data_IF_878079499253
#
_entry.id   IF_878079499253
#
_cell.length_a   1.000
_cell.length_b   1.000
_cell.length_c   1.000
_cell.angle_alpha   90.00
_cell.angle_beta   90.00
_cell.angle_gamma   90.00
#
_symmetry.space_group_name_H-M   'P 1'
#
loop_
_entity.id
_entity.type
_entity.pdbx_description
1 polymer ?
#
# COMPACT_ATOMS: atom_id res chain seq x y z
N UNK A 1 13.92 80.38 -23.13
CA UNK A 1 15.32 79.44 -23.23
C UNK A 1 14.42 78.42 -23.25
N UNK A 2 14.40 77.38 -24.42
CA UNK A 2 13.78 76.15 -24.23
C UNK A 2 14.44 74.83 -23.69
N UNK A 3 14.38 74.26 -22.70
CA UNK A 3 14.81 73.06 -22.30
C UNK A 3 14.36 72.30 -23.72
N UNK A 4 15.19 71.24 -23.94
CA UNK A 4 15.67 70.03 -24.36
C UNK A 4 15.87 68.87 -23.72
N UNK A 5 14.77 68.51 -22.97
CA UNK A 5 14.93 67.13 -22.76
C UNK A 5 15.68 65.66 -23.49
N UNK A 6 16.56 65.26 -23.30
CA UNK A 6 17.30 63.74 -24.29
C UNK A 6 16.21 62.88 -23.26
N UNK A 7 15.69 62.17 -24.10
CA UNK A 7 15.73 60.95 -23.62
C UNK A 7 16.25 59.49 -23.75
N UNK A 8 16.88 58.82 -23.26
CA UNK A 8 17.98 57.74 -23.60
C UNK A 8 17.46 56.64 -23.39
N UNK A 9 17.41 55.97 -24.51
CA UNK A 9 16.82 54.29 -24.67
C UNK A 9 17.65 53.57 -24.18
N UNK A 10 17.59 53.10 -22.47
CA UNK A 10 18.10 51.58 -22.51
C UNK A 10 17.36 50.15 -22.92
N UNK A 11 17.80 49.88 -24.73
CA UNK A 11 18.07 48.63 -24.85
C UNK A 11 18.28 47.48 -24.03
N UNK A 12 17.29 46.76 -23.25
CA UNK A 12 17.44 45.90 -22.48
C UNK A 12 17.82 44.49 -23.32
N UNK A 13 19.27 44.12 -23.30
CA UNK A 13 19.60 42.51 -23.69
C UNK A 13 19.52 41.70 -22.77
N UNK A 14 18.79 41.35 -22.93
CA UNK A 14 18.33 39.62 -22.33
C UNK A 14 19.52 38.51 -22.47
N UNK A 15 20.16 38.42 -21.53
CA UNK A 15 21.12 37.08 -21.64
C UNK A 15 20.33 36.48 -20.91
N UNK A 16 19.43 35.23 -22.20
CA UNK A 16 19.75 33.91 -22.05
C UNK A 16 20.49 33.29 -21.34
N UNK A 17 20.64 33.01 -20.11
CA UNK A 17 21.69 31.91 -19.54
C UNK A 17 21.37 30.35 -19.60
N UNK A 18 21.58 30.01 -20.70
CA UNK A 18 21.25 28.47 -21.12
C UNK A 18 22.09 27.77 -20.38
N UNK A 19 21.62 26.90 -19.05
CA UNK A 19 22.17 25.97 -18.15
C UNK A 19 22.45 25.09 -19.42
N UNK A 20 24.10 24.39 -19.30
CA UNK A 20 23.85 22.77 -19.63
C UNK A 20 23.33 21.68 -18.93
N UNK A 21 22.80 21.42 -19.68
CA UNK A 21 21.77 20.09 -18.79
C UNK A 21 23.14 18.97 -19.03
N UNK A 22 23.61 18.65 -18.24
CA UNK A 22 24.50 17.40 -18.28
C UNK A 22 23.98 16.34 -18.43
N UNK A 23 24.03 15.71 -19.31
CA UNK A 23 23.67 14.34 -19.89
C UNK A 23 23.85 13.53 -19.29
N UNK A 24 25.05 13.13 -18.48
CA UNK A 24 25.84 12.51 -17.91
C UNK A 24 25.67 12.32 -16.24
N UNK A 25 24.95 11.41 -15.40
CA UNK A 25 24.58 11.39 -14.12
C UNK A 25 25.75 11.06 -13.43
N UNK A 26 26.28 10.91 -12.46
CA UNK A 26 27.16 10.33 -11.49
C UNK A 26 26.35 10.18 -10.18
N UNK A 27 26.10 8.33 -10.00
CA UNK A 27 25.54 7.97 -8.56
C UNK A 27 25.70 8.80 -7.27
N UNK A 28 24.75 8.71 -6.90
CA UNK A 28 25.44 9.56 -5.21
C UNK A 28 25.62 8.14 -4.30
N UNK A 29 26.73 8.60 -3.09
CA UNK A 29 26.94 7.55 -2.41
C UNK A 29 26.36 7.25 -0.96
N UNK A 30 26.38 5.77 -0.56
CA UNK A 30 25.33 5.66 0.73
C UNK A 30 25.87 6.51 1.83
N UNK A 31 25.34 6.93 2.77
CA UNK A 31 26.35 7.30 4.15
C UNK A 31 26.98 5.99 4.90
N UNK A 32 26.75 5.17 4.60
CA UNK A 32 27.52 4.23 5.18
C UNK A 32 29.23 3.88 4.58
N UNK A 33 29.19 3.23 3.47
CA UNK A 33 29.91 2.84 2.57
C UNK A 33 29.71 3.97 1.37
N UNK A 34 30.95 4.63 0.63
CA UNK A 34 31.01 5.24 -0.22
C UNK A 34 31.19 4.54 -2.05
N UNK A 35 31.58 3.58 -1.63
CA UNK A 35 31.44 2.22 -2.87
C UNK A 35 30.18 1.77 -2.85
N UNK A 36 29.01 2.03 -2.17
CA UNK A 36 27.78 1.43 -2.68
C UNK A 36 26.98 2.56 -3.02
N UNK A 37 26.26 2.85 -4.01
CA UNK A 37 25.67 4.09 -5.34
C UNK A 37 24.27 3.51 -5.51
N UNK A 38 23.58 4.87 -5.05
CA UNK A 38 21.84 4.64 -5.47
C UNK A 38 21.96 6.19 -6.84
N UNK A 39 20.92 5.73 -7.49
CA UNK A 39 19.98 6.51 -8.59
C UNK A 39 19.26 6.68 -8.60
N UNK A 40 18.64 7.47 -9.06
CA UNK A 40 17.33 7.63 -9.53
C UNK A 40 16.89 7.21 -11.06
N UNK A 41 16.39 6.50 -11.29
CA UNK A 41 15.80 5.63 -12.61
C UNK A 41 15.31 6.85 -13.78
N UNK A 42 16.48 6.88 -15.00
CA UNK A 42 15.25 8.12 -15.88
C UNK A 42 15.80 7.30 -17.54
N UNK A 43 15.02 7.28 -17.83
CA UNK A 43 14.71 6.27 -19.91
C UNK A 43 15.97 7.35 -20.23
N UNK A 44 16.47 8.66 -19.98
CA UNK A 44 17.18 9.17 -20.73
C UNK A 44 18.25 9.89 -20.12
N UNK A 45 19.22 9.01 -19.22
CA UNK A 45 20.07 9.65 -18.77
C UNK A 45 21.31 7.91 -18.72
N UNK A 46 22.15 8.65 -18.57
CA UNK A 46 23.62 7.57 -18.71
C UNK A 46 24.18 7.86 -17.81
N UNK A 47 24.14 6.35 -17.15
CA UNK A 47 25.05 6.23 -15.72
C UNK A 47 26.37 6.01 -16.04
N UNK A 48 26.96 6.81 -15.18
CA UNK A 48 28.71 6.64 -15.04
C UNK A 48 29.17 5.53 -13.95
N UNK A 49 29.93 4.57 -14.32
CA UNK A 49 30.34 3.46 -13.00
C UNK A 49 31.97 3.19 -12.90
N UNK A 50 32.11 3.93 -11.83
CA UNK A 50 33.90 3.43 -12.04
C UNK A 50 33.91 2.16 -11.52
N UNK A 51 34.77 1.73 -12.54
CA UNK A 51 35.37 0.27 -12.49
C UNK A 51 37.10 0.09 -12.45
N UNK A 52 37.69 -1.20 -11.57
CA UNK A 52 38.51 -1.36 -11.17
C UNK A 52 39.14 -2.73 -11.31
N UNK A 53 40.48 -2.59 -11.87
CA UNK A 53 40.79 -4.07 -12.63
C UNK A 53 40.82 -5.09 -10.61
N UNK A 54 40.32 -6.53 -10.81
CA UNK A 54 40.31 -6.72 -9.83
C UNK A 54 39.21 -7.02 -8.57
N UNK A 55 38.24 -6.06 -9.69
CA UNK A 55 36.65 -5.47 -8.31
C UNK A 55 35.75 -5.64 -9.12
N UNK A 56 34.43 -6.41 -9.06
CA UNK A 56 33.38 -6.74 -9.72
C UNK A 56 32.22 -5.38 -8.69
N UNK A 57 31.87 -5.12 -10.17
CA UNK A 57 29.96 -4.39 -9.81
C UNK A 57 29.04 -5.21 -10.02
N UNK A 58 28.52 -4.82 -8.28
CA UNK A 58 26.99 -5.38 -8.76
C UNK A 58 25.60 -4.36 -9.22
N UNK A 59 25.14 -4.47 -10.32
CA UNK A 59 24.13 -3.57 -10.65
C UNK A 59 22.76 -4.31 -10.25
N UNK A 60 21.68 -3.63 -9.46
CA UNK A 60 20.54 -4.08 -9.29
C UNK A 60 19.50 -3.48 -9.52
N UNK A 61 18.50 -4.07 -10.70
CA UNK A 61 17.33 -3.88 -11.36
C UNK A 61 16.12 -4.12 -10.15
N UNK A 62 15.16 -3.51 -10.75
CA UNK A 62 13.69 -3.48 -9.83
C UNK A 62 13.41 -4.88 -9.31
N UNK A 63 12.35 -4.95 -8.44
CA UNK A 63 11.74 -6.56 -8.16
C UNK A 63 11.10 -6.54 -9.43
N UNK A 64 10.98 -8.32 -10.03
CA UNK A 64 10.65 -8.72 -11.14
C UNK A 64 11.04 -8.16 -12.28
N UNK A 65 11.99 -6.98 -12.22
CA UNK A 65 12.40 -7.15 -13.72
C UNK A 65 12.91 -8.47 -14.13
N UNK A 66 13.56 -8.66 -15.45
CA UNK A 66 13.91 -9.69 -15.89
C UNK A 66 15.15 -9.28 -17.57
N UNK A 67 15.96 -10.15 -17.02
CA UNK A 67 16.89 -9.39 -18.31
C UNK A 67 16.55 -9.91 -19.70
N UNK A 68 17.04 -9.35 -20.54
CA UNK A 68 17.00 -10.16 -21.79
C UNK A 68 18.33 -9.51 -22.61
N UNK A 69 18.72 -8.63 -22.63
CA UNK A 69 19.85 -8.63 -23.77
C UNK A 69 20.97 -7.89 -22.95
N UNK A 70 21.98 -8.06 -23.37
CA UNK A 70 23.68 -6.40 -23.21
C UNK A 70 24.23 -6.34 -24.25
N UNK A 71 25.02 -5.09 -25.00
CA UNK A 71 26.09 -4.97 -25.47
C UNK A 71 26.78 -3.78 -24.89
N UNK A 72 28.33 -4.74 -25.04
CA UNK A 72 29.39 -3.36 -24.18
C UNK A 72 30.03 -3.26 -25.56
N UNK A 73 30.74 -1.45 -25.71
CA UNK A 73 31.23 -1.43 -26.62
C UNK A 73 32.45 -2.05 -26.81
N UNK A 74 33.34 -2.49 -26.02
CA UNK A 74 34.22 -3.46 -25.74
C UNK A 74 33.92 -4.63 -25.02
N UNK A 75 33.61 -5.77 -25.49
CA UNK A 75 33.12 -6.92 -25.05
C UNK A 75 34.01 -8.10 -24.49
N UNK A 76 35.28 -7.38 -25.08
CA UNK A 76 36.85 -8.16 -24.78
C UNK A 76 37.19 -7.75 -23.33
N UNK A 77 36.89 -6.12 -23.03
CA UNK A 77 37.96 -5.72 -21.79
C UNK A 77 36.83 -5.66 -20.84
N UNK A 78 35.50 -6.93 -20.64
CA UNK A 78 35.02 -6.89 -19.65
C UNK A 78 34.23 -8.36 -19.45
N UNK A 79 34.03 -8.58 -18.51
CA UNK A 79 33.24 -10.12 -18.24
C UNK A 79 31.85 -9.74 -17.54
N UNK A 80 31.42 -10.11 -18.14
CA UNK A 80 29.51 -10.32 -17.95
C UNK A 80 28.73 -11.25 -17.11
N UNK A 81 28.06 -11.21 -16.00
CA UNK A 81 27.17 -12.24 -15.53
C UNK A 81 25.99 -11.70 -14.68
N UNK A 82 24.76 -12.22 -14.97
CA UNK A 82 23.39 -12.15 -14.52
C UNK A 82 22.92 -13.01 -14.10
N UNK A 83 21.68 -13.06 -12.91
CA UNK A 83 20.62 -13.69 -12.44
C UNK A 83 19.60 -12.78 -11.95
N UNK A 84 18.59 -13.35 -12.81
CA UNK A 84 17.11 -12.36 -12.48
C UNK A 84 17.27 -10.77 -12.87
N UNK A 85 17.39 -10.30 -11.48
CA UNK A 85 17.67 -8.43 -11.62
C UNK A 85 18.70 -8.10 -10.85
N UNK A 86 19.81 -8.59 -11.07
CA UNK A 86 21.23 -8.90 -10.16
C UNK A 86 22.28 -9.20 -11.68
N UNK A 87 23.23 -7.84 -12.25
CA UNK A 87 23.75 -8.30 -13.13
C UNK A 87 25.31 -7.72 -12.13
N UNK A 88 26.18 -8.62 -12.57
CA UNK A 88 27.71 -8.47 -12.49
C UNK A 88 28.88 -8.14 -13.77
N UNK A 89 29.41 -6.98 -13.54
CA UNK A 89 30.32 -6.68 -14.52
C UNK A 89 31.94 -6.49 -13.73
N UNK A 90 32.71 -7.19 -14.52
CA UNK A 90 34.32 -6.79 -13.97
C UNK A 90 35.37 -6.76 -15.13
N UNK A 91 36.14 -5.56 -14.63
CA UNK A 91 37.11 -5.19 -16.17
C UNK A 91 38.36 -6.36 -15.75
N UNK A 92 38.40 -6.88 -17.22
CA UNK A 92 39.84 -7.96 -17.27
C UNK A 92 40.55 -7.19 -17.74
N UNK A 93 40.85 -5.93 -18.17
CA UNK A 93 41.66 -5.63 -19.02
C UNK A 93 41.79 -3.86 -18.25
N UNK A 94 43.01 -3.58 -18.29
CA UNK A 94 43.26 -1.84 -17.97
C UNK A 94 43.10 -0.62 -18.92
N UNK A 95 42.34 0.23 -18.82
CA UNK A 95 41.99 1.47 -19.54
C UNK A 95 40.69 0.87 -20.34
N UNK A 96 39.88 -0.09 -19.76
CA UNK A 96 38.46 -0.71 -20.36
C UNK A 96 37.66 0.45 -19.95
N UNK A 97 38.05 1.50 -20.55
CA UNK A 97 37.28 2.98 -20.84
C UNK A 97 36.24 2.29 -21.63
N UNK A 98 34.95 2.18 -21.45
CA UNK A 98 33.52 1.48 -22.54
C UNK A 98 32.16 2.18 -22.44
N UNK A 99 31.40 1.80 -22.85
CA UNK A 99 29.56 1.80 -22.57
C UNK A 99 29.07 0.02 -22.48
N UNK A 100 28.31 -0.03 -21.88
CA UNK A 100 27.08 -1.06 -21.38
C UNK A 100 25.99 -0.15 -22.12
N UNK A 101 25.06 -1.51 -22.52
CA UNK A 101 23.59 -1.06 -22.36
C UNK A 101 22.86 -2.56 -22.19
N UNK A 102 22.26 -2.46 -21.51
CA UNK A 102 21.17 -3.07 -20.47
C UNK A 102 20.14 -3.16 -21.16
N UNK A 103 19.13 -4.33 -21.79
CA UNK A 103 17.38 -4.36 -22.01
C UNK A 103 17.02 -5.57 -20.84
N UNK A 104 16.04 -5.23 -20.71
CA UNK A 104 15.12 -6.12 -19.87
C UNK A 104 13.63 -6.10 -20.39
N UNK A 105 12.51 -6.77 -19.62
CA UNK A 105 11.37 -6.62 -19.94
C UNK A 105 10.77 -5.86 -19.64
N UNK A 106 11.06 -4.83 -19.03
CA UNK A 106 10.59 -3.44 -18.29
C UNK A 106 11.37 -2.60 -19.20
N UNK A 107 12.69 -2.03 -19.15
CA UNK A 107 13.49 -0.96 -19.30
C UNK A 107 14.93 -1.61 -20.06
N UNK A 108 15.66 -0.25 -20.70
CA UNK A 108 17.11 -0.01 -21.36
C UNK A 108 17.78 1.13 -20.45
N UNK A 109 18.98 0.05 -19.76
CA UNK A 109 19.70 1.01 -19.29
C UNK A 109 21.09 1.59 -19.91
N UNK A 110 21.46 2.61 -19.67
CA UNK A 110 22.67 2.65 -20.66
C UNK A 110 23.74 3.61 -19.47
N UNK A 111 25.15 2.28 -19.53
CA UNK A 111 26.33 2.88 -18.48
C UNK A 111 27.17 3.75 -19.09
N UNK A 112 28.06 4.41 -18.76
CA UNK A 112 29.25 4.93 -19.31
C UNK A 112 30.36 4.10 -18.22
N UNK A 113 31.14 3.33 -18.78
CA UNK A 113 31.90 2.37 -18.01
C UNK A 113 33.34 2.84 -18.10
N UNK A 114 33.69 3.67 -16.60
CA UNK A 114 35.09 4.72 -16.45
C UNK A 114 36.17 3.26 -15.73
N UNK A 115 36.56 3.11 -16.24
CA UNK A 115 38.22 2.49 -15.53
C UNK A 115 38.73 3.53 -14.39
N UNK A 116 38.98 2.66 -13.69
CA UNK A 116 39.71 3.40 -12.65
C UNK A 116 41.33 3.15 -12.16
N UNK A 117 42.24 3.65 -11.94
CA UNK A 117 43.74 3.00 -11.12
C UNK A 117 43.50 2.90 -9.62
N UNK A 118 42.66 3.84 -9.20
CA UNK A 118 42.40 3.90 -7.67
C UNK A 118 41.59 2.93 -7.05
N UNK A 119 41.87 1.80 -6.54
CA UNK A 119 40.59 1.27 -5.30
C UNK A 119 39.55 1.56 -4.55
N UNK A 120 40.21 3.33 -3.85
CA UNK A 120 39.50 3.72 -3.62
C UNK A 120 37.95 4.09 -3.91
N UNK A 121 38.16 4.64 -5.29
CA UNK A 121 37.48 5.06 -6.32
C UNK A 121 36.12 3.96 -7.06
N UNK A 122 36.36 2.81 -7.02
CA UNK A 122 35.70 1.43 -7.38
C UNK A 122 34.06 1.49 -6.85
N UNK A 123 33.11 1.51 -7.96
CA UNK A 123 31.98 1.18 -7.40
C UNK A 123 31.55 -0.42 -7.30
N UNK A 124 31.10 -0.81 -5.80
CA UNK A 124 30.76 -2.12 -5.77
C UNK A 124 29.59 -2.33 -5.81
N UNK A 125 28.59 -1.43 -5.41
CA UNK A 125 26.93 -1.74 -5.55
C UNK A 125 26.76 -0.40 -7.00
N UNK A 126 25.37 -0.33 -7.37
CA UNK A 126 24.85 0.70 -7.78
C UNK A 126 23.16 -0.28 -7.96
N UNK A 127 22.30 0.85 -6.92
CA UNK A 127 21.02 0.47 -6.67
C UNK A 127 20.31 1.19 -7.46
N UNK A 128 19.24 1.23 -8.19
CA UNK A 128 18.20 2.27 -8.82
C UNK A 128 17.23 2.40 -7.87
N UNK A 129 16.66 3.46 -7.80
CA UNK A 129 15.23 4.21 -7.47
C UNK A 129 14.66 4.05 -8.19
N UNK A 130 13.23 4.01 -8.17
CA UNK A 130 12.29 3.97 -9.80
C UNK A 130 11.15 4.88 -8.74
N UNK A 131 10.93 6.31 -9.54
CA UNK A 131 9.74 7.27 -8.75
C UNK A 131 8.04 6.39 -9.45
N UNK A 132 8.20 5.78 -10.61
CA UNK A 132 6.68 5.43 -11.24
C UNK A 132 6.74 4.33 -10.23
N UNK A 133 7.03 3.09 -9.73
CA UNK A 133 6.98 2.04 -8.97
C UNK A 133 6.56 2.44 -7.09
N UNK A 134 6.96 4.18 -6.86
CA UNK A 134 6.72 4.31 -5.57
C UNK A 134 5.39 4.80 -5.71
N UNK A 135 5.11 5.42 -6.91
CA UNK A 135 3.64 6.18 -7.00
C UNK A 135 2.81 5.77 -6.96
N UNK A 136 2.53 4.15 -7.73
CA UNK A 136 1.86 2.75 -7.70
C UNK A 136 1.38 2.05 -6.29
N UNK A 137 2.93 1.98 -5.79
CA UNK A 137 3.06 1.44 -4.22
C UNK A 137 1.59 2.47 -3.44
N UNK A 138 2.10 3.56 -3.49
CA UNK A 138 1.33 4.42 -2.66
C UNK A 138 -0.38 4.62 -2.87
N UNK A 139 -0.68 4.81 -4.05
CA UNK A 139 -1.62 4.29 -4.34
C UNK A 139 -2.35 2.99 -3.99
N UNK A 140 -1.97 2.25 -4.16
CA UNK A 140 -2.55 0.96 -3.76
C UNK A 140 -2.66 0.64 -2.55
N UNK A 141 -1.39 1.62 -1.27
CA UNK A 141 -2.21 1.49 -0.07
C UNK A 141 -2.83 1.94 0.34
N UNK A 142 -2.80 3.74 -0.32
CA UNK A 142 -3.94 4.23 -0.19
C UNK A 142 -5.18 4.06 -0.15
N UNK A 143 -5.84 3.21 -1.24
CA UNK A 143 -6.84 2.27 -1.62
C UNK A 143 -7.58 1.47 -0.54
N UNK A 144 -5.94 0.68 0.06
CA UNK A 144 -6.26 -0.75 0.61
C UNK A 144 -6.69 0.17 2.69
N UNK A 145 -6.14 1.23 2.40
CA UNK A 145 -6.27 1.85 3.83
C UNK A 145 -7.91 2.85 4.02
N UNK A 146 -8.24 3.05 2.64
CA UNK A 146 -9.38 3.51 2.44
C UNK A 146 -10.10 2.69 2.34
N UNK A 147 -10.54 0.97 1.95
CA UNK A 147 -11.16 0.46 2.16
C UNK A 147 -11.32 -0.60 3.82
N UNK A 148 -10.13 -0.50 4.50
CA UNK A 148 -10.09 -0.54 5.62
C UNK A 148 -10.54 0.70 6.56
N UNK A 149 -10.81 1.42 6.17
CA UNK A 149 -11.67 2.93 7.22
C UNK A 149 -12.93 2.02 6.75
N UNK A 150 -13.21 2.36 5.45
CA UNK A 150 -14.42 2.10 5.10
C UNK A 150 -15.26 0.85 5.83
N UNK A 151 -14.81 -0.14 6.31
CA UNK A 151 -15.40 -1.20 6.99
C UNK A 151 -15.79 -0.80 8.71
N UNK A 152 -15.09 -0.09 8.79
CA UNK A 152 -15.17 0.83 10.67
C UNK A 152 -16.53 2.30 10.38
N UNK A 153 -17.18 2.69 9.05
CA UNK A 153 -17.72 3.20 9.05
C UNK A 153 -18.75 3.40 9.09
N UNK A 154 -19.41 3.62 10.34
CA UNK A 154 -20.79 3.62 10.85
C UNK A 154 -21.72 3.42 9.88
N UNK A 155 -22.94 2.47 9.85
CA UNK A 155 -24.20 3.09 8.98
C UNK A 155 -25.22 3.53 9.62
N UNK A 156 -25.64 4.60 9.40
CA UNK A 156 -26.24 5.60 9.57
C UNK A 156 -27.29 4.82 10.97
N UNK A 157 -27.50 5.77 12.21
CA UNK A 157 -28.52 5.47 12.78
C UNK A 157 -28.48 3.58 14.20
N UNK A 158 -28.15 4.20 15.97
CA UNK A 158 -28.12 2.99 15.91
C UNK A 158 -29.87 3.19 16.68
N UNK A 159 -30.58 1.90 17.02
CA UNK A 159 -32.00 1.96 17.53
C UNK A 159 -31.01 0.88 18.77
N UNK A 160 -31.50 2.00 19.84
CA UNK A 160 -31.68 1.75 21.12
C UNK A 160 -32.78 1.29 22.05
N UNK A 161 -33.90 1.40 21.56
CA UNK A 161 -35.31 0.95 21.88
C UNK A 161 -34.94 -0.26 22.15
N UNK A 162 -34.85 -0.86 22.87
CA UNK A 162 -34.86 -2.28 23.48
C UNK A 162 -35.31 -2.58 25.17
N UNK A 163 -36.30 -3.40 25.39
CA UNK A 163 -37.01 -3.78 26.50
C UNK A 163 -37.03 -5.14 26.79
N UNK A 164 -36.54 -5.91 28.19
CA UNK A 164 -35.97 -7.25 28.86
C UNK A 164 -37.17 -7.24 29.50
N UNK A 165 -37.65 -8.83 29.42
CA UNK A 165 -38.45 -9.34 30.54
C UNK A 165 -38.08 -11.18 30.44
N UNK A 166 -38.12 -11.29 32.18
CA UNK A 166 -37.00 -12.83 32.22
C UNK A 166 -35.91 -12.72 33.47
N UNK A 167 -35.48 -13.38 33.35
CA UNK A 167 -34.34 -13.55 34.21
C UNK A 167 -32.80 -12.68 34.31
N UNK A 168 -32.92 -11.46 35.26
CA UNK A 168 -31.56 -10.09 34.73
C UNK A 168 -30.41 -10.64 34.87
N UNK A 169 -30.37 -11.71 35.53
CA UNK A 169 -28.82 -12.30 36.20
C UNK A 169 -28.10 -12.78 34.51
N UNK A 170 -28.85 -13.02 33.66
CA UNK A 170 -28.26 -13.10 32.46
C UNK A 170 -28.12 -11.78 31.76
N UNK A 171 -28.98 -10.67 32.07
CA UNK A 171 -28.98 -9.34 30.76
C UNK A 171 -27.84 -9.11 30.37
N UNK A 172 -28.24 -8.27 29.37
CA UNK A 172 -27.10 -7.79 28.49
C UNK A 172 -26.98 -6.23 29.18
N UNK A 173 -25.82 -5.71 29.28
CA UNK A 173 -25.62 -4.24 29.34
C UNK A 173 -25.99 -3.60 28.85
N UNK A 174 -26.49 -3.51 27.34
CA UNK A 174 -26.30 -2.99 26.39
C UNK A 174 -27.25 -3.83 25.38
N UNK A 175 -27.97 -3.64 24.64
CA UNK A 175 -28.81 -4.01 23.12
C UNK A 175 -28.92 -3.15 22.31
N UNK A 176 -29.14 -3.22 21.28
CA UNK A 176 -28.71 -2.12 20.01
C UNK A 176 -28.91 -2.70 18.68
N UNK A 177 -29.20 -2.19 17.71
CA UNK A 177 -29.05 -2.53 16.58
C UNK A 177 -28.74 -1.51 15.49
N UNK A 178 -28.16 -1.54 14.14
CA UNK A 178 -28.04 -0.68 12.88
C UNK A 178 -28.78 -0.91 11.89
N UNK A 179 -29.50 -1.69 11.73
CA UNK A 179 -30.99 -1.99 11.13
C UNK A 179 -30.39 -2.98 10.18
N UNK A 180 -28.98 -3.74 10.26
CA UNK A 180 -28.40 -4.82 9.76
C UNK A 180 -28.27 -6.05 11.01
N UNK A 181 -27.81 -5.66 11.87
CA UNK A 181 -27.08 -6.45 12.80
C UNK A 181 -27.65 -6.21 14.21
N UNK A 182 -27.97 -6.84 14.86
CA UNK A 182 -28.26 -7.03 16.24
C UNK A 182 -27.18 -7.15 17.63
N UNK A 183 -26.48 -6.01 18.15
CA UNK A 183 -25.91 -6.63 19.15
C UNK A 183 -26.30 -6.07 20.78
N UNK A 184 -25.31 -7.18 21.31
CA UNK A 184 -25.96 -7.59 22.66
C UNK A 184 -24.81 -7.61 23.28
N UNK A 185 -24.59 -6.52 24.16
CA UNK A 185 -23.26 -6.68 25.26
C UNK A 185 -23.52 -7.21 26.96
N UNK A 186 -22.24 -8.08 26.79
CA UNK A 186 -22.38 -8.56 28.49
C UNK A 186 -21.31 -8.30 29.28
N UNK A 187 -21.69 -8.23 30.74
CA UNK A 187 -20.93 -7.88 31.33
C UNK A 187 -19.46 -9.15 31.62
N UNK A 188 -18.13 -8.93 30.76
CA UNK A 188 -16.90 -9.44 30.69
C UNK A 188 -16.84 -10.98 31.72
N UNK A 189 -17.01 -10.87 32.79
CA UNK A 189 -16.71 -11.83 33.70
C UNK A 189 -18.23 -12.72 34.19
N UNK A 190 -19.31 -12.91 33.55
CA UNK A 190 -20.44 -13.45 33.25
C UNK A 190 -20.48 -14.79 31.80
N UNK A 191 -20.95 -15.44 32.17
CA UNK A 191 -20.68 -16.72 31.49
C UNK A 191 -21.56 -16.57 29.74
N UNK A 192 -21.08 -16.98 28.61
CA UNK A 192 -21.51 -16.04 27.67
C UNK A 192 -22.91 -17.18 27.28
N UNK A 193 -23.77 -16.67 26.72
CA UNK A 193 -25.13 -16.87 26.78
C UNK A 193 -25.42 -17.21 25.26
N UNK A 194 -26.50 -18.18 25.14
CA UNK A 194 -27.23 -18.76 23.48
C UNK A 194 -28.38 -17.08 23.04
N UNK A 195 -28.31 -16.62 22.25
CA UNK A 195 -29.27 -16.10 21.37
C UNK A 195 -29.75 -16.65 20.73
N UNK A 196 -30.71 -16.81 20.53
CA UNK A 196 -32.16 -16.93 19.60
C UNK A 196 -33.11 -16.18 18.98
N UNK A 197 -33.37 -16.73 17.89
CA UNK A 197 -34.28 -15.87 16.98
C UNK A 197 -35.50 -16.44 17.56
N UNK A 198 -37.08 -15.88 18.20
CA UNK A 198 -38.40 -16.13 18.19
C UNK A 198 -38.96 -15.44 16.47
N UNK A 199 -39.61 -16.31 16.09
CA UNK A 199 -40.89 -16.02 15.02
C UNK A 199 -42.15 -15.49 15.90
N UNK A 200 -42.75 -15.62 14.83
CA UNK A 200 -44.39 -14.42 15.19
C UNK A 200 -44.92 -15.40 16.13
N UNK A 201 -44.84 -17.10 15.73
CA UNK A 201 -45.27 -18.17 16.25
C UNK A 201 -44.99 -18.85 17.68
N UNK A 202 -43.60 -17.85 18.33
CA UNK A 202 -42.96 -17.85 19.43
C UNK A 202 -42.33 -19.12 19.28
N UNK A 203 -41.63 -19.95 18.37
CA UNK A 203 -40.60 -20.88 18.18
C UNK A 203 -39.00 -20.09 18.39
N UNK A 204 -38.42 -21.20 18.53
CA UNK A 204 -36.88 -20.56 18.84
C UNK A 204 -35.90 -21.08 17.82
N UNK A 205 -34.96 -20.56 17.34
CA UNK A 205 -34.29 -21.20 16.24
C UNK A 205 -32.59 -19.97 16.46
N UNK A 206 -31.78 -20.78 16.00
CA UNK A 206 -30.60 -20.53 16.26
C UNK A 206 -29.92 -19.86 15.29
N UNK A 207 -29.52 -18.33 14.98
CA UNK A 207 -28.84 -18.17 14.02
C UNK A 207 -27.42 -17.97 14.12
N UNK A 208 -26.71 -17.48 12.76
CA UNK A 208 -25.13 -17.10 12.98
C UNK A 208 -24.80 -15.75 13.45
N UNK A 209 -23.84 -16.04 14.79
CA UNK A 209 -23.37 -15.22 15.36
C UNK A 209 -21.81 -14.99 15.62
N UNK A 210 -21.54 -13.50 15.70
CA UNK A 210 -19.97 -13.29 15.97
C UNK A 210 -19.51 -12.68 17.10
N UNK A 211 -18.71 -13.39 17.91
CA UNK A 211 -17.87 -12.41 19.47
C UNK A 211 -17.31 -11.46 18.56
N UNK A 212 -17.62 -10.19 19.37
CA UNK A 212 -16.33 -8.94 18.57
C UNK A 212 -16.47 -8.29 20.16
N UNK A 213 -15.88 -6.81 19.99
CA UNK A 213 -15.47 -6.31 20.84
C UNK A 213 -14.17 -6.26 21.34
N UNK A 214 -13.50 -5.69 21.65
CA UNK A 214 -11.62 -5.72 22.42
C UNK A 214 -11.72 -7.31 23.71
N UNK A 215 -12.98 -6.98 24.32
CA UNK A 215 -12.52 -8.06 25.17
C UNK A 215 -13.55 -9.10 24.78
N UNK A 216 -14.24 -9.08 23.95
CA UNK A 216 -14.81 -10.42 23.11
C UNK A 216 -16.19 -10.53 24.01
N UNK A 217 -16.70 -9.24 24.58
CA UNK A 217 -17.92 -9.14 25.79
C UNK A 217 -18.78 -8.47 24.96
N UNK A 218 -19.18 -8.56 23.44
CA UNK A 218 -20.32 -8.03 22.31
C UNK A 218 -20.68 -9.19 21.91
N UNK A 219 -21.92 -10.38 21.44
CA UNK A 219 -22.24 -10.70 20.44
C UNK A 219 -22.99 -10.01 19.31
N UNK A 220 -22.63 -10.34 18.21
CA UNK A 220 -23.23 -9.64 17.03
C UNK A 220 -24.02 -10.62 16.20
N UNK A 221 -25.17 -10.35 16.25
CA UNK A 221 -26.20 -11.53 15.00
C UNK A 221 -26.38 -10.51 14.36
N UNK A 222 -26.22 -11.66 12.71
CA UNK A 222 -26.80 -10.72 11.48
C UNK A 222 -28.19 -11.24 11.26
N UNK A 223 -28.55 -10.41 11.98
CA UNK A 223 -29.99 -10.07 11.63
C UNK A 223 -30.80 -8.72 12.65
N UNK A 224 -31.82 -8.22 12.27
CA UNK A 224 -32.52 -7.71 13.23
C UNK A 224 -33.83 -8.11 13.46
N UNK A 225 -34.48 -8.24 14.74
CA UNK A 225 -35.98 -9.12 14.81
C UNK A 225 -36.41 -8.56 16.02
N UNK A 226 -38.04 -8.46 15.95
CA UNK A 226 -38.70 -7.66 16.87
C UNK A 226 -38.70 -8.35 18.22
N UNK A 227 -38.16 -9.64 18.31
CA UNK A 227 -38.03 -10.29 20.09
C UNK A 227 -36.89 -11.38 19.49
N UNK A 228 -36.11 -11.00 20.88
CA UNK A 228 -34.74 -12.66 20.96
C UNK A 228 -35.29 -13.30 22.19
N UNK A 229 -34.33 -14.30 22.88
CA UNK A 229 -34.80 -15.09 23.68
C UNK A 229 -32.94 -15.48 23.73
N UNK A 230 -32.98 -14.49 25.13
CA UNK A 230 -31.02 -15.07 25.46
C UNK A 230 -31.63 -16.29 26.53
N UNK A 231 -30.56 -17.42 26.45
CA UNK A 231 -30.41 -18.55 27.48
C UNK A 231 -29.17 -18.72 27.84
N UNK A 232 -29.39 -19.31 29.54
CA UNK A 232 -28.00 -19.50 29.94
C UNK A 232 -28.35 -20.62 30.79
N UNK A 233 -28.09 -21.90 30.94
CA UNK A 233 -28.93 -23.15 31.14
C UNK A 233 -30.39 -23.14 31.70
N UNK A 234 -31.11 -23.19 32.30
CA UNK A 234 -32.51 -23.16 32.80
C UNK A 234 -32.89 -21.72 32.86
N UNK A 235 -32.21 -20.42 32.57
CA UNK A 235 -32.97 -19.22 32.60
C UNK A 235 -32.89 -19.22 31.14
N UNK A 236 -34.00 -18.24 31.16
CA UNK A 236 -34.57 -17.01 30.35
C UNK A 236 -35.00 -15.78 30.18
N UNK A 237 -34.37 -15.18 29.25
CA UNK A 237 -34.60 -13.71 29.32
C UNK A 237 -35.19 -13.37 27.63
N UNK A 238 -36.38 -12.97 27.71
CA UNK A 238 -36.57 -12.26 26.59
C UNK A 238 -36.54 -10.70 26.17
N UNK A 239 -35.83 -10.05 24.79
CA UNK A 239 -35.74 -8.95 24.64
C UNK A 239 -36.18 -8.27 24.03
N UNK A 240 -36.83 -7.20 23.65
CA UNK A 240 -37.82 -6.59 22.46
C UNK A 240 -37.36 -5.60 22.25
N UNK A 241 -37.26 -5.71 20.84
CA UNK A 241 -37.02 -4.15 20.07
C UNK A 241 -38.55 -3.93 19.68
N UNK A 242 -38.26 -2.10 20.31
CA UNK A 242 -39.64 -1.54 20.01
C UNK A 242 -39.51 -0.79 18.82
N UNK A 243 -38.44 -0.44 18.26
CA UNK A 243 -38.72 0.64 17.25
C UNK A 243 -38.14 -0.65 16.16
N UNK A 244 -38.40 -1.98 16.08
CA UNK A 244 -38.73 -3.03 15.02
C UNK A 244 -38.69 -2.09 13.52
N UNK A 245 -37.99 -2.33 12.54
CA UNK A 245 -38.82 -1.80 11.27
C UNK A 245 -38.71 -3.08 10.33
N UNK A 246 -39.57 -3.64 9.69
CA UNK A 246 -39.72 -4.56 9.17
C UNK A 246 -38.95 -4.74 7.81
N UNK A 247 -39.11 -3.16 7.04
CA UNK A 247 -38.60 -3.04 5.89
C UNK A 247 -37.07 -3.21 5.89
N UNK A 248 -36.80 -2.79 7.13
CA UNK A 248 -34.98 -3.32 7.12
C UNK A 248 -33.96 -2.21 6.09
N UNK A 249 -32.60 -2.59 6.26
CA UNK A 249 -32.19 -2.06 5.43
C UNK A 249 -31.11 -2.90 4.80
N UNK A 250 -31.67 -3.46 2.86
CA UNK A 250 -31.21 -4.08 2.50
C UNK A 250 -29.56 -4.06 1.79
N UNK A 251 -28.81 -5.34 2.15
CA UNK A 251 -27.42 -4.96 1.89
C UNK A 251 -26.61 -5.26 0.43
N UNK A 252 -26.78 -3.69 -0.41
CA UNK A 252 -26.75 -3.34 -1.74
C UNK A 252 -25.05 -3.98 -2.31
N UNK A 253 -24.34 -3.53 -1.06
CA UNK A 253 -22.56 -3.74 -0.71
C UNK A 253 -21.95 -4.98 -1.10
N UNK A 254 -22.91 -5.87 -0.82
CA UNK A 254 -22.48 -7.41 -0.49
C UNK A 254 -21.69 -7.70 0.86
N UNK A 255 -20.99 -5.85 1.76
CA UNK A 255 -20.61 -6.41 2.75
C UNK A 255 -21.38 -5.79 3.83
N UNK A 256 -20.42 -5.76 5.39
CA UNK A 256 -20.87 -4.88 6.41
C UNK A 256 -21.14 -3.68 5.79
N UNK A 257 -20.42 -3.09 5.31
CA UNK A 257 -19.93 -1.47 5.26
C UNK A 257 -21.06 -1.15 3.99
N UNK A 258 -21.51 0.52 4.23
CA UNK A 258 -22.25 0.94 3.41
C UNK A 258 -21.59 1.27 1.96
N UNK A 259 -20.05 2.06 2.24
CA UNK A 259 -19.40 2.05 1.67
C UNK A 259 -18.50 1.05 0.44
N UNK A 260 -17.72 -0.10 1.64
CA UNK A 260 -17.10 -1.00 0.51
C UNK A 260 -18.57 -1.92 -0.38
N UNK A 261 -17.71 -2.14 -1.30
CA UNK A 261 -18.45 -3.12 -2.20
C UNK A 261 -17.61 -4.23 -2.77
N UNK A 262 -18.03 -5.58 -2.35
CA UNK A 262 -17.69 -6.66 -3.05
C UNK A 262 -17.83 -6.77 -4.46
N UNK A 263 -16.53 -6.90 -4.73
CA UNK A 263 -16.64 -7.14 -6.44
C UNK A 263 -15.49 -8.62 -6.48
N UNK A 264 -16.76 -9.36 -7.66
CA UNK A 264 -16.06 -11.03 -7.52
C UNK A 264 -15.03 -10.24 -9.03
N UNK A 265 -13.93 -10.15 -9.48
CA UNK A 265 -13.18 -10.63 -9.79
C UNK A 265 -12.56 -11.90 -10.25
N UNK A 266 -13.83 -12.57 -11.67
CA UNK A 266 -13.87 -13.68 -11.80
C UNK A 266 -12.42 -14.53 -11.90
N UNK A 267 -11.97 -15.41 -11.66
CA UNK A 267 -11.12 -16.49 -11.93
C UNK A 267 -11.05 -16.42 -13.50
N UNK A 268 -9.65 -15.98 -13.74
CA UNK A 268 -8.84 -16.80 -14.61
C UNK A 268 -8.36 -18.45 -14.92
#
# INVERSE_FOLDING_TARGET
MKKLAFMAFLSSFSFFYTVPVQALKTPSSSEYDHRIRYITYNVADVVQIETVIGVATHIILEEGERYITHAFGDSEAYAFAHKGRHIFIKPKAELANTNLIVVTDKRSYKFRLQFRNDRAGATYELAFHYPDTNTQNLEENKERLAIERGFYQSVNGYNLSYTMSGNQDIAPINTWDNGRITYFKFPANMDMPSIYLVDAEGNESLIPRTVVGNSNDIIAVHKVNPKWLIRLGKRALAVFNEAYDSNGIPNTTGTISSVVHRINKGGK
#
